data_IF_258263750135
#
_entry.id   IF_258263750135
#
_cell.length_a   1.000
_cell.length_b   1.000
_cell.length_c   1.000
_cell.angle_alpha   90.00
_cell.angle_beta   90.00
_cell.angle_gamma   90.00
#
_symmetry.space_group_name_H-M   'P 1'
#
loop_
_entity.id
_entity.type
_entity.pdbx_description
1 polymer ?
#
# COMPACT_ATOMS: atom_id res chain seq x y z
N UNK A 1 -36.12 18.60 -22.09
CA UNK A 1 -35.20 17.20 -20.99
C UNK A 1 -33.69 17.30 -21.33
N UNK A 2 -33.28 18.07 -20.25
CA UNK A 2 -31.86 18.10 -20.30
C UNK A 2 -31.24 16.50 -19.36
N UNK A 3 -30.97 15.88 -20.75
CA UNK A 3 -30.06 14.19 -19.96
C UNK A 3 -28.56 14.58 -19.51
N UNK A 4 -29.03 14.33 -18.30
CA UNK A 4 -27.41 14.47 -17.18
C UNK A 4 -26.52 13.31 -17.90
N UNK A 5 -25.50 14.11 -18.33
CA UNK A 5 -24.58 12.98 -18.80
C UNK A 5 -23.84 12.11 -17.72
N UNK A 6 -23.87 10.93 -17.41
CA UNK A 6 -23.65 10.41 -16.39
C UNK A 6 -22.15 10.66 -16.28
N UNK A 7 -21.64 10.84 -14.97
CA UNK A 7 -19.90 11.35 -14.44
C UNK A 7 -19.16 9.63 -14.42
N UNK A 8 -18.39 9.92 -15.90
CA UNK A 8 -17.70 8.67 -15.99
C UNK A 8 -16.47 8.79 -14.72
N UNK A 9 -17.02 7.95 -13.77
CA UNK A 9 -16.40 8.42 -11.91
C UNK A 9 -15.45 6.94 -12.43
N UNK A 10 -14.33 7.26 -12.13
CA UNK A 10 -13.02 6.46 -11.60
C UNK A 10 -12.71 5.21 -10.94
N UNK A 11 -14.33 5.25 -10.31
CA UNK A 11 -14.96 3.99 -9.37
C UNK A 11 -16.47 3.50 -9.54
N UNK A 12 -17.00 3.05 -10.59
CA UNK A 12 -17.77 2.84 -10.64
C UNK A 12 -18.45 1.70 -9.99
N UNK A 13 -17.91 0.46 -9.54
CA UNK A 13 -17.67 -0.14 -8.14
C UNK A 13 -17.92 0.42 -6.73
N UNK A 14 -17.30 1.45 -6.35
CA UNK A 14 -17.13 1.74 -5.24
C UNK A 14 -19.31 2.67 -5.04
N UNK A 15 -19.09 3.64 -6.34
CA UNK A 15 -20.59 3.96 -6.58
C UNK A 15 -21.60 3.01 -6.11
N UNK A 16 -21.38 1.66 -7.23
CA UNK A 16 -22.32 0.55 -7.27
C UNK A 16 -22.97 0.26 -5.57
N UNK A 17 -21.72 -0.19 -4.90
CA UNK A 17 -21.77 -0.98 -3.34
C UNK A 17 -22.08 0.64 -2.27
N UNK A 18 -22.02 1.60 -3.03
CA UNK A 18 -22.78 2.69 -1.48
C UNK A 18 -23.92 2.78 -2.08
N UNK A 19 -24.40 2.61 -3.47
CA UNK A 19 -26.16 2.63 -3.98
C UNK A 19 -26.97 1.82 -3.11
N UNK A 20 -26.02 0.54 -3.04
CA UNK A 20 -26.77 -0.72 -2.56
C UNK A 20 -27.19 -0.75 -1.15
N UNK A 21 -26.28 0.02 -0.24
CA UNK A 21 -26.47 0.41 1.24
C UNK A 21 -27.28 1.96 1.25
N UNK A 22 -27.37 3.07 0.38
CA UNK A 22 -27.92 4.23 1.05
C UNK A 22 -29.62 4.01 0.18
N UNK A 23 -29.75 2.92 -0.35
CA UNK A 23 -31.06 2.87 -0.71
C UNK A 23 -32.14 4.53 -1.33
N UNK A 24 -31.12 4.90 -2.47
CA UNK A 24 -32.08 5.85 -2.69
C UNK A 24 -31.98 6.98 -2.60
N UNK A 25 -31.43 7.66 -0.89
CA UNK A 25 -31.04 8.40 -0.57
C UNK A 25 -29.29 9.51 -0.60
N UNK A 26 -29.55 10.10 -0.96
CA UNK A 26 -28.50 11.28 -0.75
C UNK A 26 -26.74 11.11 0.11
N UNK A 27 -26.97 10.14 0.89
CA UNK A 27 -26.46 10.13 2.09
C UNK A 27 -26.88 9.06 2.74
N UNK A 28 -25.76 8.07 3.28
CA UNK A 28 -25.71 6.92 3.95
C UNK A 28 -25.77 6.48 5.74
N UNK A 29 -26.87 6.88 5.95
CA UNK A 29 -26.72 6.80 7.49
C UNK A 29 -25.91 5.82 8.51
N UNK A 30 -25.61 6.08 9.41
CA UNK A 30 -24.62 5.33 10.58
C UNK A 30 -25.07 3.38 10.90
N UNK A 31 -26.31 3.77 11.05
CA UNK A 31 -26.89 2.11 10.81
C UNK A 31 -26.99 1.79 9.41
N UNK A 32 -26.93 2.21 8.20
CA UNK A 32 -26.20 1.06 7.02
C UNK A 32 -24.91 0.92 6.59
N UNK A 33 -24.40 2.26 7.04
CA UNK A 33 -22.78 2.00 7.35
C UNK A 33 -22.49 0.77 7.88
N UNK A 34 -23.31 0.45 9.15
CA UNK A 34 -22.73 -0.56 10.39
C UNK A 34 -22.94 -1.83 9.33
N UNK A 35 -24.37 -2.10 8.96
CA UNK A 35 -24.68 -3.16 7.90
C UNK A 35 -23.42 -3.45 7.00
N UNK A 36 -22.77 -2.19 6.00
CA UNK A 36 -22.05 -2.30 5.58
C UNK A 36 -20.76 -3.11 5.98
N UNK A 37 -20.50 -2.76 7.16
CA UNK A 37 -19.16 -3.17 8.02
C UNK A 37 -19.07 -4.63 8.12
N UNK A 38 -20.55 -4.86 8.81
CA UNK A 38 -20.76 -5.89 9.32
C UNK A 38 -21.12 -7.02 7.82
N UNK A 39 -21.26 -6.86 7.00
CA UNK A 39 -21.83 -7.68 5.81
C UNK A 39 -19.93 -7.79 4.68
N UNK A 40 -19.77 -6.76 4.02
CA UNK A 40 -18.66 -6.40 3.46
C UNK A 40 -16.89 -6.34 3.74
N UNK A 41 -17.33 -6.04 5.16
CA UNK A 41 -15.76 -5.62 5.96
C UNK A 41 -15.40 -6.62 6.62
N UNK A 42 -16.88 -7.59 7.22
CA UNK A 42 -16.63 -8.47 7.93
C UNK A 42 -15.91 -8.27 9.83
N UNK A 43 -16.43 -7.48 9.82
CA UNK A 43 -16.19 -6.40 11.19
C UNK A 43 -17.23 -6.42 12.28
N UNK A 44 -17.84 -7.76 12.40
CA UNK A 44 -18.89 -8.49 13.23
C UNK A 44 -18.66 -7.36 14.95
N UNK A 45 -17.62 -7.13 15.60
CA UNK A 45 -17.58 -6.60 16.44
C UNK A 45 -17.57 -5.27 16.28
N UNK A 46 -18.06 -4.73 14.93
CA UNK A 46 -18.12 -3.06 14.67
C UNK A 46 -19.61 -2.78 15.73
N UNK A 47 -19.97 -1.66 16.48
CA UNK A 47 -21.20 -0.97 16.94
C UNK A 47 -21.78 0.21 16.41
N UNK A 48 -22.92 0.82 16.66
CA UNK A 48 -23.27 1.96 16.13
C UNK A 48 -21.95 3.17 16.48
N UNK A 49 -21.50 2.76 17.88
CA UNK A 49 -20.65 4.11 17.62
C UNK A 49 -19.42 4.64 16.96
N UNK A 50 -18.67 2.56 16.66
CA UNK A 50 -17.76 2.94 15.69
C UNK A 50 -17.88 3.27 14.29
N UNK A 51 -19.31 2.80 13.94
CA UNK A 51 -19.49 3.60 12.42
C UNK A 51 -19.75 5.36 12.62
N UNK A 52 -20.08 5.87 13.79
CA UNK A 52 -19.88 7.19 14.33
C UNK A 52 -18.78 7.89 14.26
N UNK A 53 -17.94 6.69 14.89
CA UNK A 53 -16.67 7.35 14.02
C UNK A 53 -15.85 7.57 13.34
N UNK A 54 -16.53 6.71 12.47
CA UNK A 54 -15.70 6.73 10.98
C UNK A 54 -16.11 7.69 10.08
N UNK A 55 -17.51 7.78 10.33
CA UNK A 55 -18.51 9.37 9.75
C UNK A 55 -17.75 10.68 10.26
N UNK A 56 -17.42 10.91 11.61
CA UNK A 56 -16.46 11.83 12.42
C UNK A 56 -14.98 11.98 11.98
N UNK A 57 -14.75 10.99 11.60
CA UNK A 57 -13.15 10.61 10.87
C UNK A 57 -12.84 10.69 8.92
N UNK A 58 -13.90 10.73 8.65
CA UNK A 58 -13.89 10.53 7.16
C UNK A 58 -14.55 11.42 5.97
N UNK A 59 -15.74 12.07 6.85
CA UNK A 59 -16.89 12.88 6.69
C UNK A 59 -16.08 14.55 6.22
N UNK A 60 -16.45 15.40 5.61
CA UNK A 60 -16.42 16.75 5.60
C UNK A 60 -17.38 17.49 5.49
N UNK A 61 -18.65 16.65 4.75
CA UNK A 61 -19.85 17.63 5.53
C UNK A 61 -20.43 17.97 6.78
N UNK A 62 -20.10 18.90 6.86
CA UNK A 62 -20.98 19.56 8.76
C UNK A 62 -22.20 19.15 8.84
N UNK A 63 -23.49 19.22 7.69
CA UNK A 63 -24.54 18.74 7.65
C UNK A 63 -24.81 17.03 7.68
N UNK A 64 -24.07 16.65 7.09
CA UNK A 64 -24.08 14.78 7.32
C UNK A 64 -23.26 14.81 8.40
N UNK A 65 -22.47 15.28 8.99
CA UNK A 65 -21.78 14.74 10.42
C UNK A 65 -22.96 15.22 11.80
N UNK A 66 -23.84 16.13 11.36
CA UNK A 66 -24.67 16.60 12.32
C UNK A 66 -25.88 15.18 12.25
N UNK A 67 -26.56 14.90 10.77
CA UNK A 67 -27.32 14.07 10.85
C UNK A 67 -26.91 12.45 11.16
N UNK A 68 -25.49 12.35 11.41
CA UNK A 68 -24.78 11.57 11.51
C UNK A 68 -24.82 10.14 10.06
N UNK A 69 -24.56 10.90 9.27
CA UNK A 69 -24.49 10.40 7.28
C UNK A 69 -23.48 10.56 7.32
N UNK A 70 -22.95 9.55 6.35
CA UNK A 70 -22.12 9.88 5.55
C UNK A 70 -22.19 10.42 3.47
N UNK A 71 -21.43 10.93 3.14
CA UNK A 71 -21.81 11.02 1.60
C UNK A 71 -20.86 10.09 0.74
N UNK A 72 -21.62 10.01 -0.25
CA UNK A 72 -20.30 9.25 -1.37
C UNK A 72 -19.06 9.65 -1.37
N UNK A 73 -18.53 10.68 -1.01
CA UNK A 73 -17.11 11.53 -1.02
C UNK A 73 -16.27 10.48 -0.08
N UNK A 74 -17.14 11.38 1.31
CA UNK A 74 -16.53 10.32 2.64
C UNK A 74 -16.80 8.87 2.75
N UNK A 75 -17.67 7.85 2.23
CA UNK A 75 -17.34 6.94 1.87
C UNK A 75 -16.40 6.61 0.81
N UNK A 76 -15.75 6.84 -0.18
CA UNK A 76 -14.68 7.08 -0.89
C UNK A 76 -13.42 7.29 0.03
N UNK A 77 -13.40 8.39 1.05
CA UNK A 77 -12.17 8.12 1.38
C UNK A 77 -11.89 7.50 2.32
N UNK A 78 -13.22 6.86 2.97
CA UNK A 78 -12.90 5.52 4.09
C UNK A 78 -12.36 4.17 3.49
N UNK A 79 -12.88 3.84 2.33
CA UNK A 79 -12.71 3.12 1.26
C UNK A 79 -11.02 3.06 0.57
N UNK A 80 -10.68 4.46 0.89
CA UNK A 80 -9.54 4.37 0.56
C UNK A 80 -8.34 4.95 1.55
N UNK A 81 -8.64 4.92 2.28
CA UNK A 81 -8.41 4.85 3.81
C UNK A 81 -7.48 3.52 4.91
N UNK A 82 -6.35 3.81 5.34
CA UNK A 82 -5.76 2.68 5.94
C UNK A 82 -6.62 1.68 6.44
N UNK A 83 -7.69 1.92 6.68
CA UNK A 83 -8.50 1.19 7.59
C UNK A 83 -9.58 0.29 6.63
N UNK A 84 -9.37 0.25 5.59
CA UNK A 84 -9.29 -0.31 4.52
C UNK A 84 -8.58 -1.14 3.93
N UNK A 85 -6.96 -0.80 4.04
CA UNK A 85 -6.37 -1.77 3.94
C UNK A 85 -6.03 -3.13 4.13
N UNK A 86 -6.03 -3.76 3.30
CA UNK A 86 -6.03 -5.25 2.97
C UNK A 86 -4.43 -5.99 3.53
N UNK A 87 -3.46 -5.02 3.79
CA UNK A 87 -2.33 -5.21 4.42
C UNK A 87 -2.50 -4.91 5.94
N UNK A 88 -2.48 -6.09 7.04
CA UNK A 88 -2.46 -5.94 8.01
C UNK A 88 -1.14 -4.76 8.71
N UNK A 89 -1.48 -4.11 9.16
CA UNK A 89 -1.14 -3.02 9.78
C UNK A 89 0.34 -3.53 10.39
N UNK A 90 -0.48 -4.33 11.46
CA UNK A 90 0.76 -4.81 12.76
C UNK A 90 1.93 -5.24 12.00
N UNK A 91 1.70 -6.11 10.48
CA UNK A 91 2.21 -6.61 9.94
C UNK A 91 3.76 -5.21 8.86
N UNK A 92 3.41 -4.64 9.77
CA UNK A 92 3.97 -3.21 8.81
C UNK A 92 5.55 -3.10 9.35
N UNK A 93 6.13 -3.23 10.63
CA UNK A 93 6.99 -3.97 11.66
C UNK A 93 7.48 -5.11 11.85
N UNK A 94 8.87 -4.73 11.90
CA UNK A 94 9.30 -6.55 12.28
C UNK A 94 8.50 -7.57 13.59
N UNK A 95 7.92 -8.06 13.03
CA UNK A 95 6.74 -8.63 14.24
C UNK A 95 7.13 -10.42 14.20
N UNK A 96 8.00 -10.99 13.58
CA UNK A 96 8.50 -12.31 13.55
C UNK A 96 9.63 -12.21 15.03
N UNK A 97 9.69 -13.45 14.90
CA UNK A 97 11.18 -13.56 15.80
C UNK A 97 12.14 -13.55 15.23
N UNK A 98 13.13 -12.54 15.77
CA UNK A 98 14.47 -12.57 14.87
C UNK A 98 15.56 -13.26 15.24
N UNK A 99 15.35 -14.34 16.75
CA UNK A 99 16.15 -14.83 17.24
C UNK A 99 16.86 -16.51 16.47
N UNK A 100 15.93 -16.89 15.58
CA UNK A 100 16.16 -18.21 15.38
C UNK A 100 17.61 -18.33 14.54
N UNK A 101 17.63 -19.28 13.85
CA UNK A 101 19.00 -19.10 12.24
C UNK A 101 18.07 -19.03 11.31
N UNK A 102 19.50 -18.27 10.50
CA UNK A 102 18.32 -17.43 9.32
C UNK A 102 18.04 -18.42 8.03
N UNK A 103 18.54 -19.91 8.44
CA UNK A 103 18.00 -20.84 7.30
C UNK A 103 16.48 -20.93 7.73
N UNK A 104 15.65 -20.53 9.06
CA UNK A 104 14.22 -20.04 9.22
C UNK A 104 13.49 -19.43 8.48
N UNK A 105 14.18 -18.01 8.12
CA UNK A 105 13.37 -17.39 6.97
C UNK A 105 13.72 -17.11 5.64
N UNK A 106 12.71 -16.72 5.48
CA UNK A 106 12.67 -16.10 3.54
C UNK A 106 13.86 -14.98 3.89
N UNK A 107 14.82 -15.21 3.07
CA UNK A 107 15.87 -13.62 2.68
C UNK A 107 15.00 -13.40 1.33
N UNK A 108 14.70 -11.87 1.15
CA UNK A 108 14.62 -11.44 -0.15
C UNK A 108 15.83 -10.72 -0.76
N UNK A 109 16.89 -11.47 -1.51
CA UNK A 109 17.70 -11.72 -2.83
C UNK A 109 17.65 -10.75 -3.48
N UNK A 110 18.24 -9.90 -4.49
CA UNK A 110 18.06 -9.48 -6.11
C UNK A 110 19.54 -10.40 -6.59
N UNK A 111 19.00 -10.68 -8.21
CA UNK A 111 20.34 -11.02 -8.73
C UNK A 111 20.54 -9.95 -9.36
N UNK A 112 21.89 -9.91 -9.30
CA UNK A 112 22.61 -9.04 -10.27
C UNK A 112 22.28 -6.62 -10.19
N UNK A 113 22.22 -6.60 -8.76
CA UNK A 113 21.90 -5.79 -8.65
C UNK A 113 22.21 -4.26 -8.83
N UNK A 114 23.34 -4.50 -9.95
CA UNK A 114 23.84 -3.26 -10.83
C UNK A 114 23.67 -3.48 -11.82
N UNK A 115 22.72 -3.91 -12.50
CA UNK A 115 21.82 -4.12 -13.69
C UNK A 115 20.67 -3.46 -13.98
N UNK A 116 20.90 -1.90 -14.32
CA UNK A 116 19.18 -1.23 -14.47
C UNK A 116 18.99 -1.92 -15.92
N UNK A 117 19.48 -2.86 -16.85
CA UNK A 117 18.61 -3.19 -18.13
C UNK A 117 18.94 -4.52 -18.23
N UNK A 118 18.94 -5.32 -19.59
CA UNK A 118 19.02 -6.74 -19.96
C UNK A 118 20.35 -7.75 -19.38
N UNK A 119 20.26 -8.64 -19.36
CA UNK A 119 21.73 -9.36 -18.72
C UNK A 119 22.53 -9.25 -20.03
N UNK A 120 22.37 -9.00 -21.11
CA UNK A 120 23.36 -9.09 -22.18
C UNK A 120 23.85 -7.87 -22.94
N UNK A 121 23.41 -6.87 -22.25
CA UNK A 121 23.82 -5.67 -22.96
C UNK A 121 23.30 -4.42 -22.21
N UNK A 122 22.39 -4.64 -21.03
CA UNK A 122 22.41 -3.56 -20.24
C UNK A 122 23.77 -2.75 -19.47
N UNK A 123 23.47 -1.56 -19.47
CA UNK A 123 24.47 -0.67 -18.27
C UNK A 123 24.24 -1.00 -16.83
N UNK A 124 25.27 -1.24 -16.37
CA UNK A 124 25.75 -1.22 -14.92
C UNK A 124 25.63 0.53 -13.84
N UNK A 125 24.75 0.68 -13.27
CA UNK A 125 24.82 1.90 -12.65
C UNK A 125 24.95 1.74 -10.96
N UNK A 126 25.77 2.58 -10.25
CA UNK A 126 25.43 2.77 -8.93
C UNK A 126 24.46 2.78 -8.27
N UNK A 127 23.39 3.69 -8.97
CA UNK A 127 21.93 3.94 -8.77
C UNK A 127 20.94 2.83 -8.52
N UNK A 128 21.30 2.00 -8.94
CA UNK A 128 20.61 0.35 -8.86
C UNK A 128 20.65 0.03 -7.64
N UNK A 129 21.99 0.24 -6.98
CA UNK A 129 22.05 0.01 -5.24
C UNK A 129 21.59 0.29 -4.51
N UNK A 130 21.40 1.54 -4.99
CA UNK A 130 20.69 2.90 -3.85
C UNK A 130 19.04 2.92 -3.68
N UNK A 131 18.42 2.21 -5.49
CA UNK A 131 17.59 2.17 -5.42
C UNK A 131 17.04 1.10 -4.75
N UNK A 132 17.57 -0.42 -4.58
CA UNK A 132 17.72 -1.48 -4.01
C UNK A 132 17.44 -1.55 -2.48
N UNK A 133 18.12 -0.49 -2.17
CA UNK A 133 18.38 0.09 -0.49
C UNK A 133 17.47 0.22 -0.04
N UNK A 134 16.92 1.15 -0.89
CA UNK A 134 15.57 1.71 -0.47
C UNK A 134 14.22 0.89 -0.88
N UNK A 135 14.01 0.26 -1.34
CA UNK A 135 12.85 -0.59 -1.65
C UNK A 135 13.36 -2.01 -0.41
N UNK A 136 14.32 -2.70 -0.20
CA UNK A 136 14.46 -3.56 0.68
C UNK A 136 15.37 -2.86 1.92
N UNK A 137 14.44 -2.51 2.96
CA UNK A 137 14.39 -2.12 4.21
C UNK A 137 14.68 -2.94 5.01
N UNK A 138 14.51 -4.37 4.48
CA UNK A 138 14.80 -5.97 5.71
C UNK A 138 16.09 -6.14 5.87
N UNK A 139 17.20 -5.79 5.30
CA UNK A 139 18.31 -6.47 5.17
C UNK A 139 19.46 -5.73 5.16
N UNK A 140 19.42 -5.27 6.52
CA UNK A 140 21.23 -4.80 6.93
C UNK A 140 22.11 -5.80 6.55
N UNK A 141 21.80 -6.99 6.20
CA UNK A 141 22.80 -8.88 6.21
C UNK A 141 23.71 -9.22 5.10
N UNK A 142 22.74 -8.53 4.10
CA UNK A 142 22.65 -8.73 3.00
C UNK A 142 23.58 -7.64 2.11
N UNK A 143 23.72 -6.61 2.83
CA UNK A 143 24.83 -5.69 2.24
C UNK A 143 25.98 -5.48 2.63
N UNK A 144 26.71 -6.50 3.12
CA UNK A 144 28.31 -7.10 4.02
C UNK A 144 28.52 -7.61 2.79
N UNK A 145 27.84 -9.08 2.36
CA UNK A 145 28.21 -9.71 1.90
C UNK A 145 28.55 -9.60 0.40
N UNK A 146 27.70 -8.66 -0.32
CA UNK A 146 27.54 -7.70 -1.58
C UNK A 146 28.48 -7.00 -2.05
N UNK A 147 28.73 -6.29 -0.96
CA UNK A 147 30.22 -5.46 -0.62
C UNK A 147 31.32 -6.58 -1.03
N UNK A 148 31.25 -7.32 -0.40
CA UNK A 148 32.81 -8.17 -0.49
C UNK A 148 33.04 -8.87 -1.77
N UNK A 149 32.03 -9.03 -2.28
CA UNK A 149 31.92 -9.88 -3.62
C UNK A 149 31.93 -8.92 -4.89
N UNK A 150 32.04 -7.27 -4.89
CA UNK A 150 32.32 -6.14 -5.67
C UNK A 150 33.23 -5.65 -5.69
N UNK A 151 33.89 -5.63 -4.76
CA UNK A 151 35.44 -5.19 -4.22
C UNK A 151 36.18 -6.18 -4.99
N UNK A 152 36.23 -7.73 -4.71
CA UNK A 152 36.61 -8.45 -5.51
C UNK A 152 36.64 -8.54 -7.23
N UNK A 153 35.62 -7.86 -7.51
CA UNK A 153 35.34 -8.06 -8.72
C UNK A 153 35.74 -6.80 -9.46
N UNK A 154 35.95 -5.69 -8.81
CA UNK A 154 36.77 -4.14 -9.64
C UNK A 154 38.19 -4.57 -9.54
N UNK A 155 38.85 -5.36 -8.49
CA UNK A 155 40.68 -5.32 -8.41
C UNK A 155 40.95 -6.12 -9.69
N UNK A 156 40.40 -6.58 -10.45
CA UNK A 156 40.52 -7.55 -11.73
C UNK A 156 41.27 -6.24 -12.54
N UNK A 157 42.19 -6.97 -13.54
CA UNK A 157 43.39 -5.94 -14.34
C UNK A 157 42.61 -5.59 -15.23
N UNK A 158 41.41 -6.26 -15.64
CA UNK A 158 40.83 -5.21 -16.80
C UNK A 158 39.87 -4.19 -16.88
N UNK A 159 39.51 -3.20 -15.45
CA UNK A 159 38.81 -2.76 -15.46
C UNK A 159 39.97 -1.27 -15.34
N UNK A 160 41.37 -1.39 -15.34
CA UNK A 160 42.06 -0.47 -14.83
C UNK A 160 42.17 0.29 -16.16
N UNK A 161 42.18 0.08 -16.96
CA UNK A 161 42.85 0.47 -18.63
C UNK A 161 41.29 1.55 -19.06
N UNK A 162 40.22 1.68 -18.53
CA UNK A 162 39.19 2.18 -19.35
C UNK A 162 38.68 3.04 -18.46
N UNK A 163 39.11 3.58 -16.76
CA UNK A 163 38.86 4.91 -16.14
C UNK A 163 40.45 4.64 -15.45
N UNK A 164 40.96 6.02 -15.59
CA UNK A 164 42.29 6.48 -14.70
C UNK A 164 41.71 7.67 -13.92
N UNK A 165 42.21 7.91 -12.57
CA UNK A 165 41.77 8.80 -11.63
C UNK A 165 41.43 9.70 -11.97
#
# INVERSE_FOLDING_TARGET
MKKSKAPSSRRAEIQHLYQCYAADQTTLPAGALLRFLHKEQMEHAANEEAAGNLIDRYEIEETAIESRSMTFEGFLRYMESKDCCVFDQTHTSVYQDMDEPLSSYFISSSHNTYLTGDQLVGKSHLDAYVWYKKKSTICTVLLFLLLHVAELKITTPTAREKYPP
#
